data_IF_650655494814
#
_entry.id   IF_650655494814
#
_cell.length_a   1.000
_cell.length_b   1.000
_cell.length_c   1.000
_cell.angle_alpha   90.00
_cell.angle_beta   90.00
_cell.angle_gamma   90.00
#
_symmetry.space_group_name_H-M   'P 1'
#
loop_
_entity.id
_entity.type
_entity.pdbx_description
1 polymer ?
#
# COMPACT_ATOMS: atom_id res chain seq x y z
N UNK A 1 13.51 13.14 -11.83
CA UNK A 1 14.16 13.02 -12.86
C UNK A 1 15.80 12.69 -12.18
N UNK A 2 16.33 11.08 -12.18
CA UNK A 2 18.06 11.50 -11.33
C UNK A 2 18.93 11.04 -12.75
N UNK A 3 19.85 11.25 -12.83
CA UNK A 3 20.79 11.06 -13.54
C UNK A 3 22.05 10.45 -12.87
N UNK A 4 22.67 9.34 -13.57
CA UNK A 4 23.57 8.50 -12.84
C UNK A 4 24.50 8.59 -14.15
N UNK A 5 26.00 9.26 -13.70
CA UNK A 5 27.28 8.74 -13.95
C UNK A 5 28.31 7.69 -13.67
N UNK A 6 28.32 6.84 -14.80
CA UNK A 6 29.51 5.88 -14.85
C UNK A 6 30.82 6.07 -15.18
N UNK A 7 31.92 6.18 -14.62
CA UNK A 7 33.05 6.15 -15.38
C UNK A 7 33.61 5.32 -16.18
N UNK A 8 33.91 5.70 -17.24
CA UNK A 8 33.94 5.01 -18.71
C UNK A 8 33.11 4.86 -19.60
N UNK A 9 32.67 5.82 -20.40
CA UNK A 9 32.41 5.06 -21.52
C UNK A 9 30.80 5.58 -21.56
N UNK A 10 29.40 4.93 -21.03
CA UNK A 10 28.19 5.53 -21.27
C UNK A 10 27.50 5.80 -20.54
N UNK A 11 27.35 7.20 -20.60
CA UNK A 11 26.02 7.65 -19.04
C UNK A 11 24.96 7.18 -19.46
N UNK A 12 24.58 6.42 -18.52
CA UNK A 12 23.01 5.71 -17.88
C UNK A 12 22.57 6.66 -17.15
N UNK A 13 21.44 7.21 -17.73
CA UNK A 13 20.12 8.23 -16.96
C UNK A 13 18.95 7.31 -16.78
N UNK A 14 18.63 7.34 -15.73
CA UNK A 14 17.38 6.53 -15.05
C UNK A 14 16.69 7.25 -14.71
N UNK A 15 15.21 7.06 -15.56
CA UNK A 15 14.29 8.32 -15.21
C UNK A 15 13.12 7.21 -14.17
N UNK A 16 12.99 7.77 -13.03
CA UNK A 16 12.15 6.67 -12.46
C UNK A 16 10.77 7.57 -11.69
N UNK A 17 9.48 6.78 -12.62
CA UNK A 17 8.45 7.54 -12.50
C UNK A 17 7.61 6.67 -11.02
N UNK A 18 6.80 7.07 -9.87
CA UNK A 18 6.55 6.71 -8.98
C UNK A 18 5.29 7.57 -8.38
N UNK A 19 4.06 6.36 -7.92
CA UNK A 19 2.82 7.14 -7.77
C UNK A 19 3.52 7.37 -6.27
N UNK A 20 4.36 7.43 -5.69
CA UNK A 20 4.62 7.77 -4.61
C UNK A 20 6.50 7.74 -4.22
N UNK A 21 7.16 8.62 -3.36
CA UNK A 21 8.32 9.01 -2.99
C UNK A 21 9.02 7.53 -2.57
N UNK A 22 9.85 7.18 -3.12
CA UNK A 22 10.66 5.97 -2.74
C UNK A 22 12.21 5.67 -2.46
N UNK A 23 13.08 6.84 -1.71
CA UNK A 23 14.13 6.98 -1.55
C UNK A 23 15.14 5.84 -1.25
N UNK A 24 14.40 4.76 -0.62
CA UNK A 24 15.68 3.75 -0.81
C UNK A 24 15.38 2.86 -1.81
N UNK A 25 14.69 2.72 -2.79
CA UNK A 25 14.41 2.36 -4.42
C UNK A 25 15.85 2.52 -5.24
N UNK A 26 15.45 4.45 -5.16
CA UNK A 26 16.85 4.94 -5.87
C UNK A 26 17.90 4.50 -5.78
N UNK A 27 18.22 4.34 -4.16
CA UNK A 27 19.59 4.26 -3.03
C UNK A 27 19.49 2.75 -3.89
N UNK A 28 18.75 1.60 -4.29
CA UNK A 28 19.40 0.06 -4.24
C UNK A 28 19.91 0.07 -5.95
N UNK A 29 18.81 0.73 -6.76
CA UNK A 29 19.04 1.10 -8.28
C UNK A 29 20.40 1.74 -8.23
N UNK A 30 20.56 2.46 -7.59
CA UNK A 30 22.14 3.36 -7.69
C UNK A 30 23.09 2.50 -7.36
N UNK A 31 23.25 1.58 -6.06
CA UNK A 31 24.14 0.40 -5.61
C UNK A 31 24.28 -0.74 -7.04
N UNK A 32 23.27 -0.83 -7.57
CA UNK A 32 23.62 -2.51 -8.76
C UNK A 32 24.17 -1.57 -9.33
N UNK A 33 23.94 -0.04 -10.39
CA UNK A 33 24.62 0.30 -11.50
C UNK A 33 26.13 0.66 -11.10
N UNK A 34 26.55 1.05 -9.78
CA UNK A 34 27.92 1.16 -9.65
C UNK A 34 28.63 0.08 -9.10
N UNK A 35 27.73 -1.09 -9.17
CA UNK A 35 28.73 -2.74 -9.14
C UNK A 35 28.75 -3.08 -10.01
N UNK A 36 28.59 -2.05 -11.45
CA UNK A 36 28.81 -2.97 -12.83
C UNK A 36 27.77 -3.47 -13.20
N UNK A 37 26.93 -4.31 -12.52
CA UNK A 37 25.57 -4.79 -12.88
C UNK A 37 25.13 -4.30 -14.33
N UNK A 38 24.05 -5.55 -15.18
CA UNK A 38 23.77 -5.07 -16.05
C UNK A 38 22.06 -4.70 -15.35
N UNK A 39 21.84 -3.44 -16.27
CA UNK A 39 20.34 -2.36 -15.29
C UNK A 39 19.56 -3.33 -16.05
N UNK A 40 18.80 -4.01 -17.03
CA UNK A 40 17.97 -4.81 -18.08
C UNK A 40 18.05 -6.03 -17.21
N UNK A 41 19.20 -6.58 -16.93
CA UNK A 41 19.43 -8.22 -15.78
C UNK A 41 18.24 -7.90 -14.53
N UNK A 42 18.88 -6.90 -13.99
CA UNK A 42 18.62 -6.20 -12.30
C UNK A 42 17.35 -5.57 -12.47
N UNK A 43 16.51 -4.73 -13.65
CA UNK A 43 15.00 -4.35 -13.15
C UNK A 43 14.49 -5.60 -13.66
N UNK A 44 14.11 -6.95 -14.18
CA UNK A 44 13.67 -7.78 -14.91
C UNK A 44 13.61 -8.54 -13.28
N UNK A 45 14.35 -8.65 -12.63
CA UNK A 45 14.67 -9.40 -11.07
C UNK A 45 14.10 -8.86 -9.82
N UNK A 46 13.18 -7.47 -10.22
CA UNK A 46 12.53 -6.84 -9.39
C UNK A 46 11.40 -7.01 -9.05
N UNK A 47 10.78 -7.30 -8.13
CA UNK A 47 9.20 -7.41 -8.20
C UNK A 47 8.63 -6.17 -7.81
N UNK A 48 9.01 -5.35 -7.47
CA UNK A 48 8.38 -3.90 -7.14
C UNK A 48 8.18 -3.16 -8.45
N UNK A 49 9.27 -3.40 -9.35
CA UNK A 49 9.42 -2.87 -10.94
C UNK A 49 8.06 -3.05 -11.67
N UNK A 50 7.13 -2.68 -11.89
CA UNK A 50 6.28 -2.59 -12.75
C UNK A 50 6.52 -3.02 -14.39
N UNK A 51 7.03 -1.83 -14.93
CA UNK A 51 7.09 -1.56 -16.17
C UNK A 51 8.59 -0.85 -16.41
N UNK A 52 9.41 -1.01 -16.94
CA UNK A 52 10.42 -0.41 -17.83
C UNK A 52 10.72 -0.20 -19.23
N UNK A 53 11.43 0.82 -19.75
CA UNK A 53 11.69 1.06 -21.54
C UNK A 53 13.20 1.82 -21.35
N UNK A 54 13.58 1.39 -22.26
CA UNK A 54 15.14 1.77 -22.78
C UNK A 54 15.31 2.63 -24.27
N UNK A 55 16.09 3.61 -23.85
CA UNK A 55 16.06 4.43 -25.01
C UNK A 55 17.87 4.86 -25.16
N UNK A 56 17.86 4.77 -26.49
CA UNK A 56 19.79 4.90 -27.03
C UNK A 56 19.01 6.43 -27.68
N UNK A 57 19.68 7.46 -27.20
CA UNK A 57 19.68 9.27 -27.91
C UNK A 57 21.36 9.23 -28.21
N UNK A 58 22.43 8.05 -28.57
CA UNK A 58 23.65 8.32 -28.90
C UNK A 58 24.17 8.68 -28.17
N UNK A 59 23.65 9.78 -27.14
CA UNK A 59 24.31 10.10 -26.13
C UNK A 59 24.76 9.33 -24.75
N UNK A 60 23.90 8.25 -25.17
CA UNK A 60 23.81 7.17 -23.58
C UNK A 60 22.44 6.48 -23.75
N UNK A 61 22.57 5.43 -23.10
CA UNK A 61 20.77 4.80 -22.73
C UNK A 61 20.48 5.54 -21.41
N UNK A 62 19.27 5.44 -21.79
CA UNK A 62 18.14 6.45 -20.96
C UNK A 62 17.18 4.98 -20.36
N UNK A 63 16.63 4.87 -19.27
CA UNK A 63 15.88 3.97 -18.81
C UNK A 63 14.71 4.41 -18.11
N UNK A 64 13.38 4.29 -18.71
CA UNK A 64 11.78 4.70 -17.75
C UNK A 64 12.07 3.50 -17.13
N UNK A 65 11.87 3.70 -15.54
CA UNK A 65 11.40 2.72 -14.41
C UNK A 65 9.75 3.12 -13.99
N UNK A 66 8.59 2.25 -14.06
CA UNK A 66 7.76 2.38 -13.67
C UNK A 66 7.31 1.27 -12.49
N UNK A 67 7.28 2.11 -11.18
CA UNK A 67 7.28 1.08 -9.78
C UNK A 67 6.01 0.67 -9.71
N UNK A 68 5.46 -0.58 -9.15
CA UNK A 68 4.21 -0.90 -8.27
C UNK A 68 3.67 0.38 -7.67
N UNK A 69 2.29 0.27 -7.86
CA UNK A 69 2.10 1.39 -6.29
C UNK A 69 1.83 0.22 -4.96
N UNK A 70 2.02 0.62 -3.58
CA UNK A 70 1.90 -0.71 -2.90
C UNK A 70 0.67 0.31 -2.21
N UNK A 71 -0.83 -0.80 -1.82
CA UNK A 71 -1.94 -0.19 -1.27
C UNK A 71 -1.98 -0.48 0.00
N UNK A 72 -1.53 -1.32 0.14
CA UNK A 72 -1.83 -2.02 1.84
C UNK A 72 -0.36 -2.29 1.87
N UNK A 73 -0.03 -2.33 3.09
CA UNK A 73 1.68 -3.05 4.05
C UNK A 73 0.90 -4.66 4.52
N UNK A 74 1.58 -5.53 4.49
CA UNK A 74 1.35 -6.64 5.08
C UNK A 74 2.41 -7.17 6.07
N UNK A 75 3.75 -6.85 5.77
CA UNK A 75 4.49 -6.44 7.33
C UNK A 75 5.84 -5.45 6.51
N UNK A 76 6.96 -5.09 7.10
CA UNK A 76 8.21 -4.54 7.24
C UNK A 76 8.02 -3.71 5.86
N UNK A 77 8.95 -4.70 4.52
CA UNK A 77 9.31 -4.81 3.53
C UNK A 77 8.06 -5.12 2.38
N UNK A 78 6.80 -6.18 2.76
CA UNK A 78 6.07 -6.70 1.62
C UNK A 78 4.85 -5.84 1.33
N UNK A 79 4.20 -5.84 0.53
CA UNK A 79 2.82 -4.74 0.18
C UNK A 79 2.57 -5.20 -0.87
N UNK A 80 0.66 -4.84 -1.02
CA UNK A 80 -0.11 -5.65 -1.64
C UNK A 80 -0.03 -4.44 -2.73
N UNK A 81 -0.40 -4.57 -4.14
CA UNK A 81 -1.05 -3.90 -4.66
C UNK A 81 -2.92 -3.88 -5.25
N UNK A 82 -3.37 -3.24 -5.90
CA UNK A 82 -4.61 -3.26 -6.00
C UNK A 82 -5.37 -4.77 -6.36
N UNK A 83 -4.75 -5.28 -6.95
CA UNK A 83 -4.79 -7.32 -6.82
C UNK A 83 -4.40 -7.67 -6.11
N UNK A 84 -3.78 -7.17 -4.85
CA UNK A 84 -3.54 -8.04 -3.61
C UNK A 84 -2.14 -9.23 -4.05
N UNK A 85 -1.67 -8.58 -5.29
CA UNK A 85 -0.17 -9.24 -5.61
C UNK A 85 0.43 -8.89 -4.59
N UNK A 86 1.25 -9.95 -3.76
CA UNK A 86 2.13 -9.77 -2.89
C UNK A 86 3.14 -9.41 -3.27
N UNK A 87 4.38 -8.00 -3.39
CA UNK A 87 5.51 -7.79 -3.72
C UNK A 87 6.50 -7.63 -2.22
N UNK A 88 7.94 -7.65 -2.76
CA UNK A 88 8.41 -6.51 -1.76
C UNK A 88 9.20 -5.36 -2.35
N UNK A 89 9.16 -4.50 -1.54
CA UNK A 89 10.12 -2.87 -1.84
C UNK A 89 11.13 -2.78 -0.89
N UNK A 90 11.99 -1.92 -1.08
CA UNK A 90 13.12 -1.89 -0.35
C UNK A 90 13.19 -0.90 0.30
N UNK A 91 11.44 -0.43 0.71
CA UNK A 91 11.51 1.24 1.75
C UNK A 91 9.86 0.30 2.57
N UNK A 92 10.11 1.06 3.73
CA UNK A 92 8.82 1.40 5.15
C UNK A 92 8.03 2.24 4.66
N UNK A 93 7.08 1.98 3.74
CA UNK A 93 6.12 3.28 3.83
C UNK A 93 4.99 3.41 4.59
N UNK A 94 4.73 4.33 5.08
CA UNK A 94 3.78 4.77 6.07
C UNK A 94 2.27 4.54 4.92
N UNK A 95 1.84 3.15 4.99
CA UNK A 95 0.51 3.07 4.13
C UNK A 95 -0.27 2.10 5.45
N UNK A 96 -1.70 2.05 5.12
CA UNK A 96 -2.69 0.95 6.01
C UNK A 96 -2.25 -0.75 5.90
N UNK A 97 -1.77 -0.88 7.32
CA UNK A 97 -1.75 -2.29 7.14
C UNK A 97 -3.11 -3.17 6.86
N UNK A 98 -2.58 -4.46 5.78
CA UNK A 98 -3.86 -5.47 5.78
C UNK A 98 -3.11 -6.60 6.92
N UNK A 99 -4.32 -7.39 7.24
CA UNK A 99 -4.43 -8.65 7.65
C UNK A 99 -5.08 -9.62 6.85
N UNK A 100 -4.63 -10.42 6.11
CA UNK A 100 -6.36 -11.55 5.70
C UNK A 100 -5.12 -12.82 5.23
N UNK A 101 -5.99 -13.61 5.69
CA UNK A 101 -5.01 -15.44 5.32
C UNK A 101 -5.10 -15.20 3.65
N UNK A 102 -4.41 -15.86 2.90
CA UNK A 102 -4.32 -17.00 1.78
C UNK A 102 -5.41 -17.05 1.20
N UNK A 103 -6.40 -17.98 2.07
CA UNK A 103 -7.21 -18.90 1.59
C UNK A 103 -8.31 -18.08 1.83
N UNK A 104 -8.84 -16.75 2.34
CA UNK A 104 -9.36 -15.44 2.38
C UNK A 104 -9.34 -14.88 1.23
N UNK A 105 -8.54 -14.44 0.51
CA UNK A 105 -8.82 -14.04 -0.99
C UNK A 105 -9.25 -13.61 -1.89
N UNK A 106 -10.17 -12.51 -2.59
CA UNK A 106 -10.87 -13.66 -3.27
C UNK A 106 -11.39 -11.98 -4.19
N UNK A 107 -12.05 -12.36 -5.33
CA UNK A 107 -12.20 -11.09 -5.88
C UNK A 107 -13.60 -9.87 -4.84
N UNK A 108 -13.79 -10.54 -4.01
CA UNK A 108 -14.84 -9.87 -3.34
C UNK A 108 -14.31 -9.43 -2.17
N UNK A 109 -13.32 -9.59 -1.00
CA UNK A 109 -12.42 -9.37 -0.12
C UNK A 109 -11.15 -8.02 -0.84
N UNK A 110 -10.69 -8.40 -1.90
CA UNK A 110 -9.92 -7.43 -2.60
C UNK A 110 -10.89 -5.89 -2.84
N UNK A 111 -11.85 -6.21 -3.68
CA UNK A 111 -13.41 -5.04 -4.00
C UNK A 111 -13.87 -4.32 -2.35
N UNK A 112 -13.75 -5.13 -1.39
CA UNK A 112 -14.14 -4.61 -0.02
C UNK A 112 -13.04 -3.76 0.39
N UNK A 113 -11.81 -4.38 0.22
CA UNK A 113 -10.86 -3.53 1.20
C UNK A 113 -10.32 -2.37 0.29
N UNK A 114 -10.32 -2.52 -0.65
CA UNK A 114 -10.02 -0.97 -1.75
C UNK A 114 -11.42 0.10 -1.25
N UNK A 115 -12.72 -0.33 -1.02
CA UNK A 115 -13.76 0.47 -0.96
C UNK A 115 -13.78 0.78 0.37
N UNK A 116 -13.35 -0.08 1.78
CA UNK A 116 -13.16 0.64 3.32
C UNK A 116 -11.87 1.81 2.87
N UNK A 117 -10.76 1.35 2.60
CA UNK A 117 -9.62 2.12 2.51
C UNK A 117 -10.16 3.64 1.63
N UNK A 118 -10.72 3.54 0.32
CA UNK A 118 -11.31 4.96 -0.20
C UNK A 118 -11.80 5.44 1.04
N UNK A 119 -12.80 4.95 1.26
CA UNK A 119 -13.94 5.75 2.22
C UNK A 119 -13.33 6.34 3.96
N UNK A 120 -12.18 5.50 3.97
CA UNK A 120 -11.61 5.94 5.39
C UNK A 120 -10.03 6.41 4.94
N UNK A 121 -10.21 8.11 5.01
CA UNK A 121 -8.65 8.63 4.68
C UNK A 121 -7.73 8.54 5.66
N UNK A 122 -8.42 7.85 7.49
CA UNK A 122 -7.21 7.79 8.47
C UNK A 122 -7.31 6.25 8.90
N UNK A 123 -6.88 5.78 7.54
CA UNK A 123 -7.23 3.99 8.01
C UNK A 123 -5.71 3.99 8.66
N UNK A 124 -5.43 3.05 9.27
CA UNK A 124 -4.23 2.36 9.87
C UNK A 124 -4.13 1.48 9.70
N UNK A 125 -4.98 0.23 10.09
CA UNK A 125 -5.22 -1.41 9.81
C UNK A 125 -6.35 -1.59 9.76
N UNK A 126 -6.28 -2.83 8.67
CA UNK A 126 -7.59 -3.56 8.14
C UNK A 126 -7.28 -5.29 8.12
N UNK A 127 -8.12 -5.53 9.09
CA UNK A 127 -8.02 -7.14 9.53
C UNK A 127 -9.24 -7.81 8.60
N UNK A 128 -9.19 -9.07 7.82
CA UNK A 128 -10.16 -9.45 7.54
C UNK A 128 -10.20 -11.13 7.92
N UNK A 129 -11.07 -11.96 8.92
CA UNK A 129 -11.52 -13.24 8.94
C UNK A 129 -12.55 -13.62 8.32
N UNK A 130 -12.64 -14.99 8.19
CA UNK A 130 -14.15 -15.57 7.36
C UNK A 130 -15.25 -15.65 8.71
N UNK A 131 -14.62 -15.56 9.13
CA UNK A 131 -16.03 -15.78 10.73
C UNK A 131 -16.52 -14.55 11.43
N UNK A 132 -15.55 -13.26 11.15
CA UNK A 132 -15.87 -11.80 12.12
C UNK A 132 -16.10 -11.69 10.87
N UNK A 133 -15.52 -11.52 9.55
CA UNK A 133 -15.65 -10.49 8.60
C UNK A 133 -14.43 -9.09 8.97
N UNK A 134 -14.48 -7.95 8.27
CA UNK A 134 -13.89 -6.66 8.36
C UNK A 134 -13.71 -6.19 9.58
N UNK A 135 -12.70 -5.29 10.33
CA UNK A 135 -11.97 -4.98 11.32
C UNK A 135 -11.42 -3.85 11.14
N UNK A 136 -11.83 -2.58 11.67
CA UNK A 136 -11.11 -1.75 10.65
C UNK A 136 -10.19 -0.51 12.20
N UNK A 137 -9.27 -0.18 11.52
CA UNK A 137 -8.48 0.37 12.84
C UNK A 137 -8.16 1.66 11.97
N UNK A 138 -8.57 2.76 12.75
CA UNK A 138 -8.18 4.68 12.66
C UNK A 138 -7.84 4.92 14.05
N UNK A 139 -6.99 6.18 13.78
CA UNK A 139 -6.67 6.90 15.18
C UNK A 139 -7.94 6.95 16.06
N UNK A 140 -9.17 7.40 15.89
CA UNK A 140 -10.20 7.44 16.78
C UNK A 140 -10.87 6.40 17.13
N UNK A 141 -10.62 4.90 15.94
CA UNK A 141 -11.77 4.41 16.18
C UNK A 141 -11.25 2.92 15.63
N UNK A 142 -11.76 1.95 16.40
CA UNK A 142 -11.33 0.30 15.90
C UNK A 142 -12.91 -0.10 16.07
N UNK A 143 -13.23 -0.71 15.02
CA UNK A 143 -15.04 -1.11 14.64
C UNK A 143 -14.60 -2.09 13.29
N UNK A 144 -15.57 -2.77 14.34
CA UNK A 144 -15.91 -4.17 13.78
C UNK A 144 -17.24 -4.44 12.61
N UNK A 145 -16.80 -4.44 11.39
CA UNK A 145 -17.70 -4.30 10.33
C UNK A 145 -18.34 -4.93 9.62
N UNK A 146 -18.10 -6.52 10.01
CA UNK A 146 -18.47 -7.59 9.18
C UNK A 146 -18.11 -8.06 7.81
N UNK A 147 -19.15 -9.08 7.31
CA UNK A 147 -19.29 -9.17 5.63
C UNK A 147 -20.58 -8.13 4.92
N UNK A 148 -21.28 -7.73 6.03
CA UNK A 148 -22.43 -7.64 4.66
C UNK A 148 -22.61 -6.42 5.11
N UNK A 149 -23.63 -6.01 4.18
CA UNK A 149 -23.60 -4.52 4.58
C UNK A 149 -22.83 -3.31 4.46
N UNK A 150 -21.81 -3.84 4.04
CA UNK A 150 -20.59 -2.87 3.92
C UNK A 150 -20.73 -1.48 3.90
N UNK A 151 -21.54 -0.62 2.83
CA UNK A 151 -21.54 0.17 2.52
C UNK A 151 -22.25 0.95 4.00
N UNK A 152 -23.66 1.29 3.98
CA UNK A 152 -24.28 1.76 5.02
C UNK A 152 -23.20 1.06 6.38
N UNK A 153 -22.69 0.77 6.80
CA UNK A 153 -21.88 0.23 7.63
C UNK A 153 -20.57 1.43 7.98
N UNK A 154 -19.63 1.44 6.59
CA UNK A 154 -19.23 2.12 6.31
C UNK A 154 -19.63 4.04 6.48
N UNK A 155 -20.36 4.23 6.07
CA UNK A 155 -21.43 5.40 5.78
C UNK A 155 -21.59 5.79 7.56
N UNK A 156 -22.37 5.06 8.34
CA UNK A 156 -22.83 5.04 10.01
C UNK A 156 -20.88 4.90 10.41
N UNK A 157 -20.11 4.78 10.06
CA UNK A 157 -18.74 4.82 11.19
C UNK A 157 -17.94 5.75 10.22
N UNK A 158 -18.19 6.39 9.27
CA UNK A 158 -17.74 8.20 9.09
C UNK A 158 -18.66 9.28 9.49
N UNK A 159 -20.01 9.19 9.93
CA UNK A 159 -20.61 9.62 10.51
C UNK A 159 -20.59 9.72 12.52
N UNK A 160 -20.15 8.99 12.64
CA UNK A 160 -19.25 8.60 14.13
C UNK A 160 -18.46 9.27 14.13
N UNK A 161 -17.02 9.00 13.27
CA UNK A 161 -15.85 8.86 13.36
C UNK A 161 -15.71 11.14 13.36
N UNK A 162 -16.31 11.39 12.53
CA UNK A 162 -17.13 12.90 12.13
C UNK A 162 -17.66 13.78 13.10
N UNK A 163 -18.19 12.87 14.07
CA UNK A 163 -18.67 13.43 15.60
C UNK A 163 -18.07 13.33 16.78
N UNK A 164 -16.78 12.50 16.88
CA UNK A 164 -16.13 12.41 17.93
C UNK A 164 -15.35 14.04 17.58
N UNK A 165 -15.04 13.95 19.11
CA UNK A 165 -14.16 15.43 19.39
C UNK A 165 -12.80 15.10 19.22
N UNK A 166 -11.79 16.13 19.13
CA UNK A 166 -10.32 15.81 18.72
C UNK A 166 -9.44 15.00 20.04
N UNK A 167 -10.16 15.11 21.55
CA UNK A 167 -9.47 15.30 22.12
C UNK A 167 -9.32 14.17 23.62
N UNK A 168 -10.08 12.55 22.60
CA UNK A 168 -10.03 11.51 23.03
C UNK A 168 -8.80 10.76 23.04
N UNK A 169 -7.97 10.58 24.27
CA UNK A 169 -6.57 10.17 23.79
C UNK A 169 -6.52 8.43 23.12
N UNK A 170 -7.95 7.66 23.59
CA UNK A 170 -7.47 6.58 22.98
C UNK A 170 -8.69 5.79 22.17
N UNK A 171 -8.35 5.56 21.09
CA UNK A 171 -9.61 4.86 20.30
C UNK A 171 -10.74 4.25 20.88
N UNK A 172 -12.22 4.48 20.95
CA UNK A 172 -13.05 3.99 20.91
C UNK A 172 -13.02 2.43 20.10
N UNK A 173 -14.03 1.74 20.74
CA UNK A 173 -14.37 0.88 19.96
C UNK A 173 -15.43 0.75 19.81
N UNK A 174 -16.23 -0.04 18.27
CA UNK A 174 -17.35 -0.12 17.86
C UNK A 174 -17.87 -1.30 17.61
N UNK A 175 -19.07 -2.16 17.61
CA UNK A 175 -19.43 -2.55 17.09
C UNK A 175 -20.57 -2.23 16.02
N UNK A 176 -20.34 -2.82 14.90
CA UNK A 176 -21.31 -2.10 13.50
C UNK A 176 -21.86 -3.35 12.60
N UNK A 177 -21.88 -4.64 13.64
CA UNK A 177 -22.51 -5.57 13.29
C UNK A 177 -23.81 -5.89 13.55
N UNK A 178 -24.01 -5.28 14.08
CA UNK A 178 -25.50 -5.35 14.57
C UNK A 178 -26.59 -4.74 13.52
N UNK A 179 -28.16 -5.04 12.77
CA UNK A 179 -28.76 -4.15 12.00
C UNK A 179 -29.15 -3.16 12.74
N UNK A 180 -29.18 -2.96 14.00
CA UNK A 180 -30.26 -1.87 15.01
C UNK A 180 -29.36 -1.20 15.81
N UNK A 181 -28.39 -0.63 15.20
CA UNK A 181 -27.58 -0.07 16.22
C UNK A 181 -26.22 0.04 16.08
N UNK A 182 -25.37 0.35 17.08
CA UNK A 182 -23.77 0.36 17.32
C UNK A 182 -23.82 -0.25 18.73
N UNK A 183 -22.77 -0.99 19.34
CA UNK A 183 -22.33 -1.14 20.52
C UNK A 183 -20.70 -0.14 20.59
N UNK A 184 -21.02 0.79 21.34
CA UNK A 184 -19.60 1.27 22.40
C UNK A 184 -19.05 -0.04 23.39
N UNK A 185 -17.58 0.05 23.18
CA UNK A 185 -17.47 -0.08 24.35
C UNK A 185 -16.13 0.64 24.25
N UNK A 186 -15.71 0.76 26.14
CA UNK A 186 -15.14 1.92 26.69
C UNK A 186 -13.89 0.66 26.91
N UNK A 187 -12.90 0.78 26.38
CA UNK A 187 -11.28 0.41 26.34
C UNK A 187 -10.53 0.75 27.70
#
# INVERSE_FOLDING_TARGET
MFSFLKNDKKIISANISMSMNCMECVSDIKKNLYKGRDLDVYVKTKDWIKAFSKSDSGKGLSYTLVLKDPIFRSNKNFYFDHKFDLFFMPSSLQIPKLSIKENDISNKTISQANTIKKYLSDLIALNYSELSGWEVQTKKVNAYIGKTDLDNRLDKLNKIIKNLEQNDSKPIILDLRYHQGYVLKNS
#
